data_IF_031349913354
#
_entry.id   IF_031349913354
#
_cell.length_a   1.000
_cell.length_b   1.000
_cell.length_c   1.000
_cell.angle_alpha   90.00
_cell.angle_beta   90.00
_cell.angle_gamma   90.00
#
_symmetry.space_group_name_H-M   'P 1'
#
loop_
_entity.id
_entity.type
_entity.pdbx_description
1 polymer ?
#
# COMPACT_ATOMS: atom_id res chain seq x y z
N UNK A 1 -9.88 -3.45 -14.04
CA UNK A 1 -8.17 -3.33 -13.18
C UNK A 1 -8.20 -4.33 -12.35
N UNK A 2 -6.87 -4.67 -12.73
CA UNK A 2 -6.26 -5.68 -11.25
C UNK A 2 -5.10 -4.87 -10.82
N UNK A 3 -5.06 -5.34 -9.20
CA UNK A 3 -3.98 -4.53 -8.10
C UNK A 3 -3.48 -5.52 -7.35
N UNK A 4 -1.92 -6.27 -8.09
CA UNK A 4 -1.47 -7.17 -7.15
C UNK A 4 -0.24 -6.31 -6.40
N UNK A 5 -0.75 -5.45 -4.89
CA UNK A 5 0.38 -4.72 -4.25
C UNK A 5 1.52 -5.40 -3.87
N UNK A 6 2.21 -6.75 -4.17
CA UNK A 6 3.24 -6.99 -4.19
C UNK A 6 4.07 -6.82 -5.50
N UNK A 7 3.47 -6.31 -6.55
CA UNK A 7 4.30 -5.78 -7.33
C UNK A 7 3.75 -3.62 -7.77
N UNK A 8 5.15 -3.51 -8.50
CA UNK A 8 5.01 -1.98 -8.20
C UNK A 8 4.76 -1.81 -9.33
N UNK A 9 4.99 -2.45 -10.48
CA UNK A 9 4.49 -2.02 -11.79
C UNK A 9 2.75 -2.63 -11.60
N UNK A 10 2.85 -3.39 -10.74
CA UNK A 10 1.35 -3.56 -10.79
C UNK A 10 -0.26 -2.33 -10.11
N UNK A 11 0.78 -1.95 -9.34
CA UNK A 11 0.39 -0.59 -8.13
C UNK A 11 0.39 0.42 -9.20
N UNK A 12 1.50 1.10 -10.08
CA UNK A 12 1.93 1.77 -10.79
C UNK A 12 0.67 1.49 -12.00
N UNK A 13 0.03 0.86 -12.89
CA UNK A 13 -0.69 0.22 -13.77
C UNK A 13 -2.08 0.83 -13.34
N UNK A 14 -2.61 0.05 -12.13
CA UNK A 14 -3.81 0.28 -11.05
C UNK A 14 -4.01 1.73 -10.93
N UNK A 15 -3.16 2.27 -11.00
CA UNK A 15 -3.49 3.80 -10.36
C UNK A 15 -3.49 4.46 -11.53
N UNK A 16 -2.46 4.29 -12.71
CA UNK A 16 -3.08 5.07 -13.96
C UNK A 16 -4.39 4.57 -14.61
N UNK A 17 -4.57 3.17 -14.40
CA UNK A 17 -6.36 2.88 -14.91
C UNK A 17 -7.15 3.87 -14.60
N UNK A 18 -6.88 4.01 -12.71
CA UNK A 18 -8.15 4.41 -11.89
C UNK A 18 -8.14 5.87 -12.78
N UNK A 19 -7.08 6.58 -12.95
CA UNK A 19 -6.99 8.14 -12.52
C UNK A 19 -7.42 8.30 -14.43
N UNK A 20 -7.27 7.48 -15.50
CA UNK A 20 -8.16 7.13 -16.75
C UNK A 20 -9.94 7.12 -16.63
N UNK A 21 -10.68 6.99 -15.57
CA UNK A 21 -11.59 6.89 -15.73
C UNK A 21 -12.41 8.45 -15.30
N UNK A 22 -10.93 9.03 -14.99
CA UNK A 22 -11.49 10.62 -14.65
C UNK A 22 -12.78 11.18 -13.43
N UNK A 23 -12.61 9.73 -12.90
CA UNK A 23 -13.81 9.62 -11.19
C UNK A 23 -13.22 10.40 -10.12
N UNK A 24 -13.91 11.11 -9.35
CA UNK A 24 -13.96 11.41 -7.68
C UNK A 24 -13.38 9.93 -7.22
N UNK A 25 -12.21 10.51 -6.63
CA UNK A 25 -11.93 9.79 -5.12
C UNK A 25 -11.96 10.36 -3.86
N UNK A 26 -12.87 9.89 -3.24
CA UNK A 26 -13.58 10.48 -2.11
C UNK A 26 -12.17 9.99 -0.92
N UNK A 27 -12.50 8.45 -1.14
CA UNK A 27 -11.63 7.55 0.15
C UNK A 27 -11.14 6.65 -0.32
N UNK A 28 -10.07 6.49 0.30
CA UNK A 28 -8.98 5.01 -0.08
C UNK A 28 -8.85 4.50 0.88
N UNK A 29 -9.24 3.59 1.12
CA UNK A 29 -9.36 2.24 2.47
C UNK A 29 -7.75 1.52 1.85
N UNK A 30 -6.82 1.34 2.40
CA UNK A 30 -5.95 0.21 2.14
C UNK A 30 -5.73 -0.85 3.10
N UNK A 31 -6.69 -2.15 2.91
CA UNK A 31 -7.02 -2.89 3.42
C UNK A 31 -6.92 -3.82 3.30
N UNK A 32 -6.18 -4.32 1.88
CA UNK A 32 -5.65 -5.49 1.56
C UNK A 32 -4.50 -6.42 2.11
N UNK A 33 -4.25 -7.17 2.42
CA UNK A 33 -3.14 -7.59 3.19
C UNK A 33 -2.64 -9.06 3.34
N UNK A 34 -1.74 -9.52 4.02
CA UNK A 34 -1.16 -11.38 3.87
C UNK A 34 -0.64 -11.28 5.31
N UNK A 35 -0.68 -12.49 5.85
CA UNK A 35 -0.05 -13.04 7.23
C UNK A 35 0.24 -14.44 7.37
N UNK A 36 1.14 -14.94 7.87
CA UNK A 36 1.65 -16.00 8.13
C UNK A 36 2.09 -16.85 6.95
N UNK A 37 2.66 -16.05 5.73
CA UNK A 37 2.66 -16.74 4.59
C UNK A 37 4.11 -17.49 4.54
N UNK A 38 4.59 -18.52 4.03
CA UNK A 38 6.07 -18.64 3.74
C UNK A 38 6.94 -17.55 3.37
N UNK A 39 8.15 -17.65 3.71
CA UNK A 39 9.19 -16.33 3.52
C UNK A 39 9.15 -16.45 1.93
N UNK A 40 8.66 -15.61 1.53
CA UNK A 40 9.06 -15.40 -0.04
C UNK A 40 9.80 -13.78 -0.19
N UNK A 41 9.91 -13.52 -1.56
CA UNK A 41 10.56 -12.20 -1.95
C UNK A 41 9.89 -12.25 -3.04
N UNK A 42 8.56 -10.53 -2.82
CA UNK A 42 7.84 -10.28 -3.90
C UNK A 42 8.92 -9.76 -5.36
N UNK A 43 8.28 -9.49 -6.63
CA UNK A 43 8.59 -9.22 -7.96
C UNK A 43 9.76 -8.11 -7.68
N UNK A 44 9.86 -7.20 -7.06
CA UNK A 44 10.59 -5.85 -6.64
C UNK A 44 11.58 -6.46 -5.76
N UNK A 45 11.80 -7.75 -5.14
CA UNK A 45 12.87 -8.30 -4.19
C UNK A 45 12.51 -7.49 -2.85
N UNK A 46 11.67 -7.40 -1.98
CA UNK A 46 11.20 -7.35 -0.90
C UNK A 46 10.37 -8.06 -0.31
N UNK A 47 10.86 -8.51 0.52
CA UNK A 47 9.78 -9.60 2.36
C UNK A 47 8.23 -9.44 1.70
N UNK A 48 7.37 -10.32 1.18
CA UNK A 48 6.78 -10.23 0.81
C UNK A 48 5.13 -9.43 1.42
N UNK A 49 5.37 -10.09 2.83
CA UNK A 49 4.08 -9.13 3.55
C UNK A 49 4.90 -7.71 3.77
N UNK A 50 6.12 -7.35 3.71
CA UNK A 50 6.43 -5.94 3.76
C UNK A 50 5.82 -5.54 2.28
N UNK A 51 6.44 -5.70 1.30
CA UNK A 51 5.86 -5.37 -0.16
C UNK A 51 4.18 -5.11 0.20
N UNK A 52 3.72 -6.31 0.47
CA UNK A 52 2.06 -6.12 0.13
C UNK A 52 1.16 -5.18 0.92
N UNK A 53 1.74 -5.28 2.00
CA UNK A 53 1.32 -4.74 3.20
C UNK A 53 1.18 -3.12 3.61
N UNK A 54 2.34 -2.93 2.96
CA UNK A 54 3.35 -1.83 3.51
C UNK A 54 3.79 -0.87 2.16
N UNK A 55 4.22 -1.88 1.47
CA UNK A 55 4.89 -0.68 0.39
C UNK A 55 4.13 -0.27 -0.81
N UNK A 56 3.46 -1.68 -1.34
CA UNK A 56 2.21 -1.46 -2.27
C UNK A 56 1.17 -0.40 -1.98
N UNK A 57 0.86 -0.24 -0.18
CA UNK A 57 -0.13 0.81 -0.23
C UNK A 57 0.51 2.34 -0.06
N UNK A 58 1.53 2.26 0.26
CA UNK A 58 2.63 3.69 0.53
C UNK A 58 2.43 4.25 -1.32
N UNK A 59 2.78 3.25 -1.75
CA UNK A 59 3.12 3.29 -3.35
C UNK A 59 1.68 4.15 -3.74
N UNK A 60 0.25 3.25 -3.48
CA UNK A 60 -0.86 3.48 -4.25
C UNK A 60 -0.95 4.83 -3.57
N UNK A 61 -1.19 4.89 -2.45
CA UNK A 61 -1.48 6.33 -1.90
C UNK A 61 -1.02 7.01 -2.03
N UNK A 62 0.48 7.59 -2.67
CA UNK A 62 0.98 8.33 -3.02
C UNK A 62 0.59 8.69 -4.53
N UNK A 63 0.43 7.95 -5.31
CA UNK A 63 0.25 7.97 -6.59
C UNK A 63 -1.21 8.48 -6.77
N UNK A 64 -2.37 8.23 -5.73
CA UNK A 64 -3.48 8.51 -6.04
C UNK A 64 -3.67 10.34 -5.06
N UNK A 65 -2.74 10.48 -4.74
CA UNK A 65 -2.81 11.58 -3.38
C UNK A 65 -3.23 13.09 -4.24
N UNK A 66 -3.00 13.05 -5.39
CA UNK A 66 -2.97 13.91 -6.06
C UNK A 66 -4.82 14.38 -6.78
N UNK A 67 -5.18 12.81 -7.08
CA UNK A 67 -6.88 12.91 -7.35
C UNK A 67 -7.50 13.14 -6.57
N UNK A 68 -7.21 12.62 -4.92
CA UNK A 68 -7.90 12.58 -3.95
C UNK A 68 -8.24 13.90 -3.29
N UNK A 69 -7.19 15.06 -3.61
CA UNK A 69 -7.23 16.46 -2.79
C UNK A 69 -7.74 17.21 -4.21
N UNK A 70 -7.89 16.98 -5.85
CA UNK A 70 -8.32 17.28 -6.75
C UNK A 70 -9.83 17.10 -6.47
N UNK A 71 -10.42 15.97 -6.12
CA UNK A 71 -11.86 15.80 -5.58
C UNK A 71 -12.34 16.25 -4.20
N UNK A 72 -11.85 16.68 -3.29
CA UNK A 72 -11.57 17.49 -1.92
C UNK A 72 -12.06 19.04 -2.61
N UNK A 73 -11.12 19.66 -3.50
CA UNK A 73 -11.08 21.01 -3.78
C UNK A 73 -12.31 21.05 -4.36
N UNK A 74 -12.55 20.88 -5.40
CA UNK A 74 -14.13 20.72 -5.74
C UNK A 74 -15.46 20.11 -5.66
N UNK A 75 -15.48 19.28 -4.95
CA UNK A 75 -16.54 18.69 -4.26
C UNK A 75 -17.00 19.47 -2.90
N UNK A 76 -15.68 20.59 -2.12
CA UNK A 76 -15.57 20.88 -0.80
C UNK A 76 -16.25 19.85 0.10
N UNK A 77 -15.66 18.40 -0.06
CA UNK A 77 -15.76 17.20 1.06
C UNK A 77 -14.46 17.08 1.54
N UNK A 78 -13.77 16.53 2.21
CA UNK A 78 -12.83 16.14 2.79
C UNK A 78 -12.22 14.75 2.24
N UNK A 79 -11.20 14.36 1.73
CA UNK A 79 -10.47 13.29 1.38
C UNK A 79 -10.56 12.13 2.27
N UNK A 80 -10.63 10.90 2.21
CA UNK A 80 -9.93 9.93 3.41
C UNK A 80 -9.43 8.99 3.06
N UNK A 81 -7.86 9.18 3.92
CA UNK A 81 -7.59 7.65 3.90
C UNK A 81 -7.50 6.70 4.82
N UNK A 82 -7.63 5.71 4.58
CA UNK A 82 -7.73 4.77 5.78
C UNK A 82 -6.79 3.48 5.34
N UNK A 83 -6.19 3.38 6.85
CA UNK A 83 -5.21 2.48 6.70
C UNK A 83 -5.00 0.90 7.69
N UNK A 84 -5.81 -0.03 7.39
CA UNK A 84 -6.27 -0.98 7.40
C UNK A 84 -5.12 -1.83 8.61
N UNK A 85 -4.69 -1.99 10.08
CA UNK A 85 -4.09 -2.88 10.68
C UNK A 85 -4.56 -3.42 11.43
N UNK A 86 -3.91 -4.32 12.51
CA UNK A 86 -4.22 -5.67 13.48
C UNK A 86 -2.91 -5.48 14.60
N UNK A 87 -3.84 -6.08 15.94
CA UNK A 87 -3.01 -5.55 16.86
C UNK A 87 -1.59 -5.92 16.85
N UNK A 88 -1.38 -6.80 15.92
CA UNK A 88 0.34 -7.82 15.47
C UNK A 88 1.16 -6.13 15.24
N UNK A 89 0.56 -5.09 15.25
CA UNK A 89 2.22 -4.00 14.97
C UNK A 89 2.51 -4.29 16.41
N UNK A 90 2.01 -4.31 17.46
CA UNK A 90 2.49 -4.16 18.66
C UNK A 90 3.34 -4.94 19.25
N UNK A 91 3.48 -5.83 18.57
CA UNK A 91 5.15 -6.55 18.98
C UNK A 91 5.68 -6.57 17.80
N UNK A 92 6.34 -5.34 16.92
CA UNK A 92 7.76 -5.50 16.68
C UNK A 92 8.51 -5.17 17.73
N UNK A 93 9.93 -5.77 17.05
CA UNK A 93 11.45 -5.48 17.94
C UNK A 93 11.42 -4.33 18.46
N UNK A 94 11.99 -4.11 19.58
CA UNK A 94 12.23 -3.24 20.84
C UNK A 94 13.13 -1.79 19.68
N UNK A 95 13.58 -2.54 19.13
CA UNK A 95 14.71 -1.38 18.15
C UNK A 95 13.99 -0.79 16.66
N UNK A 96 12.67 -0.86 16.31
CA UNK A 96 12.11 -0.63 15.66
C UNK A 96 12.01 -1.32 14.20
N UNK A 97 11.82 -1.42 13.53
CA UNK A 97 12.25 -1.94 12.00
C UNK A 97 13.76 -2.43 11.76
N UNK A 98 13.66 -3.40 11.38
CA UNK A 98 15.21 -4.24 10.89
C UNK A 98 15.47 -3.37 9.57
N UNK A 99 15.57 -2.68 8.86
CA UNK A 99 15.51 -2.32 7.47
C UNK A 99 16.60 -3.38 6.72
N UNK A 100 17.94 -3.49 7.40
CA UNK A 100 19.06 -4.03 6.69
C UNK A 100 18.93 -5.45 6.87
N UNK A 101 17.72 -6.17 7.60
CA UNK A 101 17.74 -7.59 7.54
C UNK A 101 16.07 -7.81 7.03
N UNK A 102 15.16 -6.91 6.45
CA UNK A 102 14.08 -6.92 6.09
C UNK A 102 13.73 -7.98 5.19
N UNK A 103 14.20 -8.50 4.13
CA UNK A 103 14.46 -9.53 3.12
C UNK A 103 15.36 -10.88 3.68
N UNK A 104 15.70 -10.96 5.26
CA UNK A 104 16.40 -12.24 4.89
C UNK A 104 15.50 -12.95 5.91
N UNK A 105 15.16 -14.46 5.86
CA UNK A 105 14.34 -15.39 6.32
C UNK A 105 14.25 -15.55 7.75
N UNK A 106 14.92 -14.71 8.38
CA UNK A 106 15.53 -14.61 9.78
C UNK A 106 14.85 -13.56 10.77
N UNK A 107 14.52 -12.81 9.86
CA UNK A 107 14.06 -11.11 10.24
C UNK A 107 15.17 -10.20 10.96
#
# INVERSE_FOLDING_TARGET
MELDLSSLASVRKFAADFKSLDLPLNILINNAGIMATPFMLSKDNMELQFATNHIGHFLLTNLLMDTIKKTASGSRKEGRIVNVTSRRHKFSYPEGIRFTKINDSSG
#
